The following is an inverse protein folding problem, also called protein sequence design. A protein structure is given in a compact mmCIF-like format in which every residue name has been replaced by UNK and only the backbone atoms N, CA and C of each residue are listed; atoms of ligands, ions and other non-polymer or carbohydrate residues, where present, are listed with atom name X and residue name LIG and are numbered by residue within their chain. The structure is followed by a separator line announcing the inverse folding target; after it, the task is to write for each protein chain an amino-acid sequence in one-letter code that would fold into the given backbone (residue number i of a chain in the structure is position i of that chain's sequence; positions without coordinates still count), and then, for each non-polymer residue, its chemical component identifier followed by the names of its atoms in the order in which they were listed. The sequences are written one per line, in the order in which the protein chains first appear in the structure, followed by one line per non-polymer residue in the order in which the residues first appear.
data_IF_686408013498
#
_entry.id   IF_686408013498
#
_cell.length_a   1.000
_cell.length_b   1.000
_cell.length_c   1.000
_cell.angle_alpha   90.00
_cell.angle_beta   90.00
_cell.angle_gamma   90.00
#
_symmetry.space_group_name_H-M   'P 1'
#
loop_
_entity.id
_entity.type
_entity.pdbx_description
1 polymer ?
#
# COMPACT_ATOMS: atom_id res chain seq x y z
N UNK A 1 20.45 6.80 -8.31
CA UNK A 1 20.07 6.49 -9.63
C UNK A 1 18.70 6.10 -9.93
N UNK A 2 18.17 6.87 -10.45
CA UNK A 2 16.83 6.75 -11.29
C UNK A 2 16.45 4.67 -11.11
N UNK A 3 15.94 3.84 -10.71
CA UNK A 3 15.28 3.11 -10.92
C UNK A 3 15.17 2.84 -12.44
N UNK A 4 15.59 2.57 -13.36
CA UNK A 4 15.12 2.24 -14.82
C UNK A 4 14.31 0.72 -14.94
N UNK A 5 14.51 0.39 -13.98
CA UNK A 5 14.13 -1.16 -13.84
C UNK A 5 12.35 -1.28 -14.17
N UNK A 6 11.97 -2.51 -14.90
CA UNK A 6 10.72 -2.57 -14.61
C UNK A 6 10.37 -3.31 -13.30
N UNK A 7 9.01 -3.10 -13.00
CA UNK A 7 8.53 -3.18 -11.15
C UNK A 7 8.42 -4.45 -11.74
N UNK A 8 7.21 -4.77 -12.18
CA UNK A 8 6.56 -6.18 -12.24
C UNK A 8 5.48 -6.50 -13.55
N UNK A 9 5.54 -7.38 -13.75
CA UNK A 9 4.73 -8.51 -15.53
C UNK A 9 3.72 -8.81 -14.68
N UNK A 10 2.61 -9.12 -15.42
CA UNK A 10 1.19 -9.88 -14.67
C UNK A 10 1.89 -11.51 -15.33
N UNK A 11 1.53 -12.39 -14.49
CA UNK A 11 1.92 -13.48 -14.74
C UNK A 11 0.30 -14.50 -14.55
N UNK A 12 -0.20 -14.99 -15.98
CA UNK A 12 -1.23 -15.18 -16.18
C UNK A 12 -1.28 -17.06 -16.23
N UNK A 13 -1.72 -17.44 -15.38
CA UNK A 13 -2.07 -19.09 -14.70
C UNK A 13 -2.44 -20.01 -15.79
N UNK A 14 -3.71 -19.54 -16.79
CA UNK A 14 -4.54 -20.08 -17.37
C UNK A 14 -3.12 -20.49 -18.52
N UNK A 15 -2.94 -19.32 -19.14
CA UNK A 15 -1.66 -19.12 -20.17
C UNK A 15 -0.39 -19.84 -19.86
N UNK A 16 0.17 -20.41 -18.85
CA UNK A 16 0.96 -20.67 -18.27
C UNK A 16 0.54 -22.09 -18.27
N UNK A 17 -0.40 -23.04 -18.04
CA UNK A 17 -0.64 -23.92 -17.61
C UNK A 17 -1.20 -24.51 -18.92
N UNK A 18 -1.66 -23.74 -19.73
CA UNK A 18 -1.70 -24.30 -21.53
C UNK A 18 -0.85 -23.90 -22.42
N UNK A 19 0.33 -23.06 -21.90
CA UNK A 19 1.46 -23.44 -22.99
C UNK A 19 2.42 -24.23 -22.20
N UNK A 20 2.28 -24.73 -20.82
CA UNK A 20 3.31 -25.91 -20.44
C UNK A 20 2.86 -26.79 -19.84
N UNK A 21 1.57 -27.05 -20.11
CA UNK A 21 1.19 -28.59 -19.37
C UNK A 21 1.63 -30.00 -19.39
N UNK A 22 2.14 -30.01 -21.40
CA UNK A 22 2.98 -31.18 -20.92
C UNK A 22 4.74 -31.20 -20.78
N UNK A 23 4.93 -30.14 -20.35
CA UNK A 23 6.66 -29.76 -19.95
C UNK A 23 6.53 -30.40 -18.61
N UNK A 24 8.38 -30.83 -18.02
CA UNK A 24 9.18 -31.43 -17.28
C UNK A 24 8.88 -30.02 -15.97
N UNK A 25 9.57 -30.79 -15.02
CA UNK A 25 9.44 -29.34 -14.20
C UNK A 25 10.75 -28.57 -14.33
N UNK A 26 12.02 -29.24 -15.19
CA UNK A 26 12.88 -28.84 -15.30
C UNK A 26 12.83 -27.92 -16.44
N UNK A 27 12.06 -28.28 -17.57
CA UNK A 27 11.72 -27.34 -18.84
C UNK A 27 11.12 -26.12 -18.06
N UNK A 28 10.15 -26.14 -17.51
CA UNK A 28 9.42 -25.13 -16.85
C UNK A 28 10.09 -24.02 -15.86
N UNK A 29 11.25 -24.70 -14.91
CA UNK A 29 12.06 -23.97 -14.05
C UNK A 29 12.87 -23.21 -14.96
N UNK A 30 13.91 -23.86 -15.86
CA UNK A 30 14.47 -22.81 -16.95
C UNK A 30 13.82 -22.01 -17.70
N UNK A 31 12.26 -22.10 -18.13
CA UNK A 31 11.61 -21.31 -19.26
C UNK A 31 11.28 -20.28 -18.34
N UNK A 32 10.48 -20.50 -16.92
CA UNK A 32 10.65 -19.26 -15.68
C UNK A 32 11.64 -18.59 -15.41
N UNK A 33 12.70 -18.87 -15.36
CA UNK A 33 14.08 -18.28 -14.92
C UNK A 33 14.86 -17.25 -15.76
N UNK A 34 14.52 -18.04 -17.77
CA UNK A 34 14.89 -17.05 -18.49
C UNK A 34 13.43 -15.96 -18.81
N UNK A 35 12.33 -16.28 -18.69
CA UNK A 35 11.44 -15.06 -18.71
C UNK A 35 11.79 -13.78 -17.68
N UNK A 36 12.18 -14.22 -16.77
CA UNK A 36 12.41 -13.44 -15.84
C UNK A 36 13.82 -12.65 -15.97
N UNK A 37 14.75 -13.28 -16.58
CA UNK A 37 16.09 -12.73 -16.86
C UNK A 37 15.64 -11.52 -18.19
N UNK A 38 14.93 -12.05 -19.15
CA UNK A 38 14.49 -11.41 -19.97
C UNK A 38 13.82 -10.14 -19.69
N UNK A 39 13.29 -10.10 -18.85
CA UNK A 39 12.22 -8.99 -18.18
C UNK A 39 12.73 -8.27 -17.80
N UNK A 40 13.96 -8.70 -16.80
CA UNK A 40 14.99 -7.15 -16.00
C UNK A 40 15.94 -7.46 -17.24
N UNK A 41 16.60 -7.59 -18.34
CA UNK A 41 17.69 -7.29 -18.97
C UNK A 41 17.22 -6.84 -20.47
N UNK A 42 15.92 -7.04 -21.15
CA UNK A 42 15.19 -6.94 -22.29
C UNK A 42 15.55 -8.29 -23.00
N UNK A 43 16.97 -8.38 -23.03
CA UNK A 43 17.05 -10.18 -23.82
C UNK A 43 17.49 -11.19 -22.93
N UNK A 44 17.70 -12.42 -23.82
CA UNK A 44 18.51 -13.21 -23.44
C UNK A 44 19.81 -13.43 -24.56
N UNK A 45 21.17 -13.54 -23.96
CA UNK A 45 21.99 -14.11 -24.54
C UNK A 45 22.05 -15.02 -25.41
N UNK A 46 22.51 -15.19 -26.61
CA UNK A 46 23.01 -16.41 -27.48
C UNK A 46 23.76 -17.09 -27.19
N UNK A 47 24.68 -17.10 -26.24
CA UNK A 47 25.70 -18.29 -25.90
C UNK A 47 24.77 -19.68 -24.60
N UNK A 48 24.73 -20.51 -25.40
CA UNK A 48 24.06 -21.58 -24.76
C UNK A 48 24.74 -22.05 -22.60
N UNK A 49 26.26 -22.03 -23.02
CA UNK A 49 27.07 -21.80 -21.75
C UNK A 49 26.36 -21.07 -20.63
N UNK A 50 25.61 -19.67 -21.30
CA UNK A 50 25.55 -18.17 -20.49
C UNK A 50 23.91 -18.93 -20.11
N UNK A 51 22.93 -19.02 -21.24
CA UNK A 51 21.88 -19.29 -21.11
C UNK A 51 21.71 -20.87 -19.93
N UNK A 52 22.42 -21.84 -19.88
CA UNK A 52 22.40 -22.91 -18.99
C UNK A 52 22.56 -22.23 -17.58
N UNK A 53 23.25 -21.55 -17.28
CA UNK A 53 23.66 -20.88 -16.22
C UNK A 53 22.41 -19.73 -15.57
N UNK A 54 22.01 -18.90 -16.59
CA UNK A 54 20.87 -18.47 -16.05
C UNK A 54 19.35 -18.89 -15.98
N UNK A 55 18.96 -20.15 -16.73
CA UNK A 55 18.30 -21.26 -16.82
C UNK A 55 18.56 -22.27 -15.03
N UNK A 56 19.81 -21.71 -14.42
CA UNK A 56 20.13 -23.03 -13.40
C UNK A 56 19.95 -24.12 -13.42
N UNK A 57 20.42 -24.70 -14.81
CA UNK A 57 21.03 -25.70 -15.02
C UNK A 57 22.20 -26.47 -14.63
N UNK A 58 22.72 -27.67 -14.42
CA UNK A 58 23.86 -27.96 -13.57
C UNK A 58 25.08 -28.10 -14.76
N UNK A 59 24.56 -28.62 -16.08
CA UNK A 59 25.47 -29.04 -17.17
C UNK A 59 24.89 -28.11 -18.26
N UNK A 60 25.91 -28.02 -19.34
CA UNK A 60 25.21 -27.19 -20.65
C UNK A 60 24.19 -27.89 -21.30
N UNK A 61 24.65 -29.36 -21.30
CA UNK A 61 24.00 -30.53 -21.79
C UNK A 61 22.55 -30.90 -21.60
N UNK A 62 22.28 -30.81 -20.03
CA UNK A 62 21.28 -30.63 -19.57
C UNK A 62 19.94 -29.36 -19.92
N UNK A 63 20.66 -28.13 -20.54
CA UNK A 63 20.07 -27.43 -20.90
C UNK A 63 19.70 -27.39 -22.41
N UNK A 64 20.74 -27.95 -23.37
CA UNK A 64 20.28 -27.94 -24.31
C UNK A 64 19.41 -28.93 -24.65
N UNK A 65 19.39 -29.66 -23.86
CA UNK A 65 18.09 -30.67 -24.04
C UNK A 65 16.50 -30.35 -24.15
N UNK A 66 16.01 -29.64 -23.08
CA UNK A 66 15.04 -28.70 -22.55
C UNK A 66 15.15 -27.40 -24.13
N UNK A 67 16.42 -27.27 -24.15
CA UNK A 67 16.12 -25.72 -25.10
C UNK A 67 15.82 -25.88 -26.35
N UNK A 68 16.56 -27.19 -27.43
CA UNK A 68 15.64 -28.10 -28.57
C UNK A 68 14.63 -28.61 -28.34
N UNK A 69 13.82 -29.07 -27.32
CA UNK A 69 13.01 -29.46 -27.13
C UNK A 69 11.47 -28.69 -27.03
N UNK A 70 11.88 -28.16 -25.94
CA UNK A 70 10.36 -26.57 -26.43
C UNK A 70 11.05 -25.52 -26.21
N UNK A 71 11.96 -25.11 -25.71
CA UNK A 71 11.91 -24.00 -25.11
C UNK A 71 12.25 -22.72 -26.63
N UNK A 72 13.07 -23.43 -27.33
CA UNK A 72 13.34 -22.60 -28.92
C UNK A 72 12.40 -22.00 -29.61
N UNK A 73 11.59 -22.90 -29.55
CA UNK A 73 10.45 -21.98 -30.47
C UNK A 73 9.78 -21.20 -29.75
N UNK A 74 9.95 -20.80 -28.40
CA UNK A 74 9.29 -19.79 -27.33
C UNK A 74 9.96 -18.38 -27.93
N UNK A 75 11.53 -18.52 -27.83
CA UNK A 75 12.54 -17.44 -27.86
C UNK A 75 12.81 -17.15 -29.52
N UNK A 76 12.47 -15.50 -30.14
CA UNK A 76 12.51 -15.24 -31.54
C UNK A 76 13.84 -14.66 -31.43
N UNK A 77 15.10 -14.78 -32.57
CA UNK A 77 16.23 -14.43 -32.50
C UNK A 77 15.83 -12.46 -32.84
N UNK A 78 16.77 -11.59 -31.67
CA UNK A 78 16.93 -10.28 -31.83
C UNK A 78 18.26 -10.04 -31.92
N UNK A 79 18.07 -8.57 -31.94
CA UNK A 79 19.32 -8.04 -31.82
C UNK A 79 20.01 -8.18 -29.98
N UNK A 80 21.45 -8.54 -29.91
CA UNK A 80 21.60 -8.91 -29.17
C UNK A 80 21.52 -10.32 -28.59
N UNK A 81 20.83 -11.20 -29.12
CA UNK A 81 20.26 -12.74 -28.60
C UNK A 81 19.06 -13.45 -29.03
N UNK A 82 18.17 -13.12 -28.01
CA UNK A 82 16.92 -14.14 -28.30
C UNK A 82 15.88 -13.45 -27.35
N UNK A 83 14.70 -13.32 -27.86
CA UNK A 83 13.44 -12.90 -26.80
C UNK A 83 12.07 -12.96 -27.00
N UNK A 84 11.38 -13.68 -26.13
CA UNK A 84 9.73 -14.06 -26.18
C UNK A 84 9.44 -13.03 -26.57
N UNK A 85 8.23 -12.62 -27.36
CA UNK A 85 8.16 -11.81 -27.51
C UNK A 85 6.88 -11.14 -26.65
N UNK A 86 6.29 -12.22 -26.07
CA UNK A 86 5.05 -11.61 -25.09
C UNK A 86 5.44 -11.28 -23.85
N UNK A 87 6.75 -11.73 -23.68
CA UNK A 87 7.24 -10.87 -22.37
C UNK A 87 8.28 -9.31 -22.64
N UNK A 88 8.62 -9.66 -23.91
CA UNK A 88 9.04 -8.07 -24.27
C UNK A 88 7.90 -7.48 -24.55
N UNK A 89 7.05 -7.25 -24.87
CA UNK A 89 5.24 -6.69 -24.66
C UNK A 89 5.20 -5.96 -22.94
N UNK A 90 5.00 -7.72 -21.66
CA UNK A 90 5.29 -7.38 -20.66
C UNK A 90 5.72 -6.39 -20.20
N UNK A 91 7.27 -6.51 -20.82
CA UNK A 91 8.08 -5.43 -20.21
C UNK A 91 8.24 -4.08 -20.36
N UNK A 92 7.73 -3.63 -21.67
CA UNK A 92 7.24 -2.58 -22.70
C UNK A 92 6.34 -1.94 -21.67
N UNK A 93 4.87 -2.84 -21.14
CA UNK A 93 4.32 -2.21 -20.98
C UNK A 93 4.58 -1.34 -18.99
N UNK A 94 5.44 -2.55 -18.72
CA UNK A 94 6.42 -2.21 -17.18
C UNK A 94 6.50 -1.33 -17.31
N UNK A 95 7.57 -0.53 -18.23
CA UNK A 95 8.39 0.45 -18.07
C UNK A 95 7.63 1.64 -18.73
N UNK A 96 6.33 1.55 -19.29
CA UNK A 96 5.60 2.53 -19.85
C UNK A 96 4.94 3.13 -18.76
N UNK A 97 4.60 2.18 -17.59
CA UNK A 97 3.78 2.28 -16.70
C UNK A 97 4.74 2.73 -15.35
N UNK A 98 5.44 2.53 -14.89
CA UNK A 98 6.61 2.98 -14.19
C UNK A 98 7.42 4.49 -14.95
N UNK A 99 7.35 4.80 -16.08
CA UNK A 99 7.13 6.46 -16.60
C UNK A 99 6.53 7.11 -16.03
N UNK A 100 5.46 6.77 -16.23
CA UNK A 100 4.27 7.54 -16.06
C UNK A 100 3.89 8.04 -14.54
N UNK A 101 3.95 6.54 -13.58
CA UNK A 101 4.05 7.08 -12.27
C UNK A 101 5.04 7.83 -11.69
N UNK A 102 5.99 7.49 -12.32
CA UNK A 102 7.69 8.64 -11.87
C UNK A 102 7.31 10.13 -12.12
N UNK A 103 6.31 10.66 -14.02
CA UNK A 103 6.43 11.67 -14.69
C UNK A 103 5.02 12.32 -13.53
N UNK A 104 4.12 11.82 -13.12
CA UNK A 104 3.30 11.93 -12.49
C UNK A 104 3.61 12.70 -10.86
N UNK A 105 4.50 11.47 -10.52
CA UNK A 105 5.01 12.16 -8.65
C UNK A 105 5.58 13.01 -8.87
N UNK A 106 6.60 13.34 -9.77
CA UNK A 106 7.68 15.11 -10.02
C UNK A 106 6.61 15.79 -10.39
N UNK A 107 5.50 15.77 -10.95
CA UNK A 107 4.61 17.01 -10.72
C UNK A 107 3.95 16.92 -9.74
N UNK A 108 3.53 16.16 -9.42
CA UNK A 108 2.95 16.33 -7.60
C UNK A 108 3.84 16.79 -6.56
N UNK A 109 5.48 16.30 -6.77
CA UNK A 109 6.19 17.08 -5.77
C UNK A 109 6.29 18.36 -6.52
N UNK A 110 7.03 18.78 -7.97
CA UNK A 110 6.78 20.13 -8.41
C UNK A 110 5.62 21.01 -7.94
N UNK A 111 4.54 20.84 -7.69
CA UNK A 111 3.04 21.66 -7.69
C UNK A 111 3.14 21.77 -6.08
N UNK A 112 3.52 20.27 -5.24
CA UNK A 112 3.78 20.84 -3.71
C UNK A 112 4.86 21.85 -3.48
N UNK A 113 5.63 21.63 -3.83
CA UNK A 113 6.73 22.87 -3.65
C UNK A 113 6.67 24.00 -4.53
N UNK A 114 6.19 24.30 -5.42
CA UNK A 114 5.70 25.62 -5.69
C UNK A 114 4.46 26.33 -4.87
N UNK A 115 3.71 25.62 -4.28
CA UNK A 115 2.60 25.95 -3.22
C UNK A 115 3.30 26.37 -1.86
N UNK A 116 4.29 25.81 -1.83
CA UNK A 116 4.93 25.67 -0.51
C UNK A 116 6.22 27.52 -0.56
N UNK A 117 6.72 27.51 -1.85
CA UNK A 117 7.28 28.64 -2.52
C UNK A 117 6.46 30.06 -2.20
N UNK A 118 4.96 29.98 -2.64
CA UNK A 118 4.25 31.30 -3.00
C UNK A 118 3.33 31.17 -1.66
N UNK A 119 3.19 30.67 -1.10
CA UNK A 119 2.80 31.14 0.28
C UNK A 119 3.94 31.65 1.79
N UNK A 120 3.95 32.70 1.36
CA UNK A 120 4.59 33.82 2.79
C UNK A 120 4.02 33.18 3.82
N UNK A 121 4.96 33.23 4.60
CA UNK A 121 3.71 33.13 6.07
C UNK A 121 4.05 34.23 6.24
N UNK A 122 2.66 35.11 6.40
CA UNK A 122 2.08 36.18 6.62
C UNK A 122 0.97 35.48 8.07
N UNK A 123 1.90 35.85 8.90
CA UNK A 123 0.75 36.13 10.25
C UNK A 123 0.27 37.01 10.15
N UNK A 124 -1.04 37.56 10.17
CA UNK A 124 -2.09 38.37 10.23
C UNK A 124 -3.19 37.84 11.21
N UNK A 125 -2.78 37.99 12.13
CA UNK A 125 -3.70 37.89 13.00
C UNK A 125 -5.11 39.56 12.82
N UNK A 126 -5.87 39.06 12.30
CA UNK A 126 -7.15 39.52 12.54
C UNK A 126 -8.48 39.18 12.83
N UNK A 127 -9.10 39.51 13.78
CA UNK A 127 -10.32 38.95 14.39
C UNK A 127 -11.25 39.25 13.56
N UNK A 128 -12.37 38.46 13.18
CA UNK A 128 -14.01 39.28 12.97
C UNK A 128 -14.58 38.53 11.05
N UNK A 129 -15.54 37.31 12.12
CA UNK A 129 -16.84 37.23 11.18
C UNK A 129 -17.19 37.27 9.99
N UNK A 130 -17.70 36.42 9.59
CA UNK A 130 -18.35 36.08 7.93
C UNK A 130 -18.05 34.88 7.25
N UNK A 131 -19.03 34.29 6.99
CA UNK A 131 -19.49 33.29 5.79
C UNK A 131 -19.07 33.16 4.75
N UNK A 132 -18.62 31.89 3.92
CA UNK A 132 -19.24 31.44 3.16
C UNK A 132 -18.64 30.12 2.61
N UNK A 133 -19.01 29.12 2.42
CA UNK A 133 -19.34 27.74 1.26
C UNK A 133 -17.39 28.24 -0.21
N UNK A 134 -17.43 26.77 -0.15
CA UNK A 134 -17.63 25.86 -0.95
C UNK A 134 -16.35 24.80 -0.99
N UNK A 135 -17.12 23.63 -1.82
CA UNK A 135 -16.70 22.22 -2.01
C UNK A 135 -14.79 22.13 -2.55
N UNK A 136 -14.18 21.05 -2.41
CA UNK A 136 -13.83 19.91 -3.24
C UNK A 136 -12.92 18.95 -1.96
N UNK A 137 -13.10 17.58 -2.35
CA UNK A 137 -12.46 16.33 -1.82
C UNK A 137 -11.12 15.92 -2.35
N UNK A 138 -10.40 15.59 -1.78
CA UNK A 138 -9.72 14.11 -2.04
C UNK A 138 -8.99 13.71 -1.22
N UNK A 139 -9.13 12.17 -0.65
CA UNK A 139 -8.20 11.58 0.58
C UNK A 139 -7.04 10.91 -0.84
N UNK A 140 -5.17 11.14 -0.84
CA UNK A 140 -5.10 9.94 -0.94
C UNK A 140 -3.40 9.70 0.32
N UNK A 141 -3.22 8.72 0.81
CA UNK A 141 -2.49 8.69 1.63
C UNK A 141 -0.87 8.53 1.17
N UNK A 142 0.02 8.66 2.02
CA UNK A 142 1.33 8.21 2.03
C UNK A 142 2.11 8.64 1.22
N UNK A 143 3.42 9.39 2.36
CA UNK A 143 4.89 9.79 2.18
C UNK A 143 5.85 8.77 2.38
N UNK A 144 6.71 8.38 1.59
CA UNK A 144 7.92 8.90 2.15
C UNK A 144 9.30 9.50 1.54
N UNK A 145 9.95 10.84 1.86
CA UNK A 145 11.30 10.79 2.16
C UNK A 145 11.50 11.30 3.25
N UNK A 146 13.25 11.00 3.25
CA UNK A 146 13.90 11.08 5.11
C UNK A 146 14.39 12.21 4.24
N UNK A 147 15.65 12.72 5.35
CA UNK A 147 15.20 14.02 6.19
C UNK A 147 15.89 14.71 6.12
N UNK A 148 15.23 15.96 6.01
CA UNK A 148 15.67 17.78 6.63
C UNK A 148 15.75 17.52 8.09
N UNK A 149 16.84 18.08 8.31
CA UNK A 149 17.20 18.39 9.91
C UNK A 149 15.63 19.00 10.69
N UNK A 150 14.92 18.34 11.38
CA UNK A 150 13.80 18.72 12.31
C UNK A 150 14.01 20.49 12.86
N UNK A 151 13.59 21.55 12.38
CA UNK A 151 13.37 22.37 13.73
C UNK A 151 12.37 21.94 14.49
N UNK A 152 12.54 21.86 15.99
CA UNK A 152 12.06 21.65 16.85
C UNK A 152 10.20 21.60 16.54
N UNK A 153 9.78 20.67 16.49
CA UNK A 153 7.97 20.41 16.22
C UNK A 153 7.69 21.04 17.66
N UNK A 154 7.54 22.41 16.92
CA UNK A 154 6.31 23.52 18.22
C UNK A 154 5.17 22.24 18.70
N UNK A 155 4.98 22.19 20.07
CA UNK A 155 4.32 21.13 21.04
C UNK A 155 3.18 21.75 20.58
N UNK A 156 2.31 20.76 20.40
CA UNK A 156 0.28 20.83 20.06
C UNK A 156 -0.31 20.93 21.37
N UNK A 157 -0.49 22.84 21.63
CA UNK A 157 -1.02 22.27 22.36
C UNK A 157 -2.73 22.93 22.16
N UNK A 158 -3.69 22.39 23.28
CA UNK A 158 -4.81 21.69 22.61
C UNK A 158 -5.79 22.55 23.17
N UNK A 159 -5.30 23.68 23.62
CA UNK A 159 -6.01 25.25 23.92
C UNK A 159 -6.36 25.99 22.89
N UNK A 160 -5.22 25.90 22.10
CA UNK A 160 -4.91 26.72 21.02
C UNK A 160 -6.05 25.98 20.04
N UNK A 161 -6.92 24.84 19.81
CA UNK A 161 -7.46 24.29 18.72
C UNK A 161 -8.89 23.96 19.25
N UNK A 162 -9.34 24.37 20.22
CA UNK A 162 -10.63 24.66 20.41
C UNK A 162 -10.91 24.87 21.99
N UNK A 163 -12.33 25.81 22.07
CA UNK A 163 -12.67 26.72 23.17
C UNK A 163 -13.48 25.82 23.99
N UNK A 164 -13.70 24.59 23.85
CA UNK A 164 -14.83 23.71 24.59
C UNK A 164 -14.40 23.16 26.06
N UNK A 165 -14.47 23.93 27.34
CA UNK A 165 -13.72 23.16 28.62
C UNK A 165 -13.53 21.53 28.35
N UNK A 166 -14.66 21.03 27.88
CA UNK A 166 -14.68 19.62 27.89
C UNK A 166 -13.84 18.94 26.88
N UNK A 167 -14.10 19.16 25.89
CA UNK A 167 -13.63 19.15 24.77
C UNK A 167 -11.88 18.87 25.14
N UNK A 168 -11.25 20.18 26.00
CA UNK A 168 -9.91 20.19 26.09
C UNK A 168 -9.73 19.90 27.62
N UNK A 169 -9.97 19.26 28.31
CA UNK A 169 -10.10 18.37 29.21
C UNK A 169 -10.07 17.06 28.78
N UNK A 170 -10.98 16.37 28.13
CA UNK A 170 -10.73 14.81 27.57
C UNK A 170 -9.25 14.70 26.58
N UNK A 171 -9.42 16.31 26.13
CA UNK A 171 -8.13 16.12 24.65
C UNK A 171 -6.80 16.00 25.79
N UNK A 172 -6.93 16.67 26.75
CA UNK A 172 -5.68 16.98 27.64
C UNK A 172 -4.98 15.64 28.71
N UNK A 173 -6.45 14.70 28.86
CA UNK A 173 -6.54 13.73 29.46
C UNK A 173 -5.91 12.22 28.18
N UNK A 174 -6.32 12.49 27.16
CA UNK A 174 -5.55 11.40 25.98
C UNK A 174 -3.65 11.67 25.63
N UNK A 175 -4.11 13.38 25.68
CA UNK A 175 -2.20 13.43 25.89
C UNK A 175 -1.18 13.02 26.71
N UNK A 176 -1.98 12.83 27.73
CA UNK A 176 -1.32 12.16 29.10
C UNK A 176 -0.90 10.75 28.93
N UNK A 177 -1.85 10.18 28.93
CA UNK A 177 -2.05 8.34 28.47
C UNK A 177 -1.24 8.30 26.96
N UNK A 178 -1.07 9.08 26.43
CA UNK A 178 -0.34 8.80 25.12
C UNK A 178 1.25 8.83 25.55
N UNK A 179 1.26 9.89 26.22
CA UNK A 179 2.59 10.04 26.45
C UNK A 179 3.26 8.75 27.59
N UNK A 180 2.65 8.62 28.46
CA UNK A 180 2.19 7.29 29.47
C UNK A 180 3.04 6.17 29.08
N UNK A 181 1.97 5.91 27.60
CA UNK A 181 1.94 4.71 27.13
C UNK A 181 3.06 4.38 26.19
N UNK A 182 4.06 6.15 26.13
CA UNK A 182 5.26 5.87 24.73
C UNK A 182 4.38 5.89 23.68
N UNK A 183 3.39 5.95 23.02
CA UNK A 183 2.86 6.17 22.06
C UNK A 183 2.92 7.30 21.14
N UNK A 184 3.51 7.24 19.79
CA UNK A 184 3.79 8.81 18.60
C UNK A 184 2.45 9.83 19.02
N UNK A 185 3.33 10.95 19.27
CA UNK A 185 2.37 11.85 19.81
C UNK A 185 1.12 12.42 18.06
N UNK A 186 0.01 12.73 18.11
CA UNK A 186 -0.71 12.97 17.22
C UNK A 186 0.21 14.47 16.53
N UNK A 187 -0.08 14.00 15.20
CA UNK A 187 0.20 15.91 15.06
C UNK A 187 -0.69 16.79 14.71
N UNK A 188 -0.28 17.99 14.67
CA UNK A 188 -1.64 18.94 14.63
C UNK A 188 -2.86 18.61 13.61
N UNK A 189 -2.96 18.08 12.15
CA UNK A 189 -3.86 17.92 11.35
C UNK A 189 -4.83 16.38 12.24
N UNK A 190 -3.86 15.94 12.75
CA UNK A 190 -4.71 14.88 12.91
C UNK A 190 -5.60 15.19 14.60
N UNK A 191 -5.05 16.37 15.41
CA UNK A 191 -5.68 17.00 16.36
C UNK A 191 -6.92 17.28 15.44
N UNK A 192 -6.72 18.36 14.41
CA UNK A 192 -7.73 19.66 13.84
C UNK A 192 -9.28 18.78 13.31
N UNK A 193 -8.67 17.20 12.78
CA UNK A 193 -10.02 16.24 12.32
C UNK A 193 -10.53 15.12 13.76
N UNK A 194 -9.77 15.38 15.07
CA UNK A 194 -10.74 15.01 16.13
C UNK A 194 -11.31 15.91 16.73
N UNK A 195 -10.83 17.35 16.33
CA UNK A 195 -11.70 17.79 17.41
C UNK A 195 -12.89 18.84 16.33
N UNK A 196 -12.70 18.53 15.40
CA UNK A 196 -13.87 19.06 14.41
C UNK A 196 -15.09 17.83 14.39
N UNK A 197 -14.41 16.72 15.02
CA UNK A 197 -15.74 15.40 15.17
C UNK A 197 -16.37 16.08 16.57
N UNK A 198 -15.42 16.56 17.16
CA UNK A 198 -15.74 16.82 19.31
C UNK A 198 -16.84 18.43 19.01
N UNK A 199 -16.65 18.65 18.18
CA UNK A 199 -17.45 19.89 18.17
C UNK A 199 -18.76 20.10 18.13
N UNK A 200 -19.14 18.57 17.18
CA UNK A 200 -20.02 18.19 16.68
C UNK A 200 -20.86 17.40 17.74
N UNK A 201 -20.33 17.03 18.78
CA UNK A 201 -20.77 16.10 19.82
C UNK A 201 -19.13 15.99 20.67
N UNK A 202 -18.97 17.20 21.94
CA UNK A 202 -18.35 17.08 22.71
C UNK A 202 -18.54 15.77 23.90
N UNK A 203 -19.33 15.50 24.09
CA UNK A 203 -19.64 14.34 25.21
C UNK A 203 -19.45 13.08 24.82
N UNK A 204 -19.83 12.41 23.48
CA UNK A 204 -19.52 11.50 22.97
C UNK A 204 -17.98 11.25 22.26
N UNK A 205 -17.33 12.90 22.18
CA UNK A 205 -15.35 12.63 22.22
C UNK A 205 -14.79 12.41 23.77
N UNK A 206 -15.59 12.96 24.46
CA UNK A 206 -15.21 12.12 26.23
C UNK A 206 -15.00 10.60 26.75
N UNK A 207 -16.33 10.43 26.05
CA UNK A 207 -16.81 8.92 26.67
C UNK A 207 -15.74 7.98 25.77
N UNK A 208 -15.44 8.27 24.12
CA UNK A 208 -14.55 8.00 23.59
C UNK A 208 -12.87 7.75 24.01
N UNK A 209 -12.40 8.76 24.55
CA UNK A 209 -11.35 8.90 25.26
C UNK A 209 -11.26 7.87 26.47
N UNK A 210 -12.01 8.35 26.73
CA UNK A 210 -11.85 7.50 28.27
C UNK A 210 -12.20 5.61 28.14
N UNK A 211 -13.03 5.70 26.87
CA UNK A 211 -13.14 4.03 26.38
C UNK A 211 -11.77 3.72 26.34
N UNK A 212 -11.14 4.48 24.99
CA UNK A 212 -10.16 4.28 24.61
C UNK A 212 -8.99 4.34 25.82
N UNK A 213 -8.91 4.85 26.56
CA UNK A 213 -7.68 4.60 27.36
C UNK A 213 -7.91 3.81 28.71
N UNK A 214 -9.20 3.17 28.86
CA UNK A 214 -9.29 1.80 29.85
C UNK A 214 -9.31 0.28 28.84
N UNK A 215 -9.48 0.57 27.74
CA UNK A 215 -8.55 -0.29 26.53
C UNK A 215 -7.24 -0.75 26.07
N UNK A 216 -6.90 0.98 26.46
CA UNK A 216 -5.39 0.67 26.47
C UNK A 216 -5.08 1.05 24.67
N UNK A 217 -6.07 1.20 23.87
CA UNK A 217 -6.15 1.92 22.50
C UNK A 217 -4.89 2.51 22.06
N UNK A 218 -4.14 2.43 20.92
CA UNK A 218 -3.71 3.34 20.43
C UNK A 218 -4.47 4.62 19.43
N UNK A 219 -5.66 4.10 19.26
CA UNK A 219 -6.81 5.07 18.64
C UNK A 219 -8.04 5.11 19.35
N UNK A 220 -8.60 6.48 18.73
CA UNK A 220 -10.33 6.89 20.15
C UNK A 220 -11.25 6.17 19.32
N UNK A 221 -11.85 5.49 19.95
CA UNK A 221 -12.97 4.48 19.65
C UNK A 221 -14.23 4.87 20.56
N UNK A 222 -15.67 5.15 20.14
CA UNK A 222 -16.66 4.92 21.07
C UNK A 222 -16.94 3.66 21.44
N UNK A 223 -17.29 3.67 22.44
CA UNK A 223 -18.09 2.20 22.61
C UNK A 223 -19.35 2.00 22.49
N UNK A 224 -19.33 0.74 21.73
CA UNK A 224 -20.08 0.06 21.06
C UNK A 224 -21.41 -0.29 21.64
N UNK A 225 -22.42 0.12 22.07
CA UNK A 225 -23.51 -0.03 23.17
C UNK A 225 -24.11 -1.23 22.57
N UNK A 226 -24.18 -1.39 20.93
CA UNK A 226 -24.84 -2.44 20.78
C UNK A 226 -24.01 -3.17 20.18
N UNK A 227 -23.23 -4.61 19.87
CA UNK A 227 -23.06 -5.42 19.52
C UNK A 227 -22.59 -6.96 20.20
N UNK A 228 -23.63 -8.08 20.37
CA UNK A 228 -22.19 -9.07 21.28
C UNK A 228 -21.55 -9.51 20.33
N UNK A 229 -20.31 -9.78 20.99
CA UNK A 229 -19.25 -10.56 20.44
C UNK A 229 -19.21 -10.83 18.92
N UNK A 230 -17.96 -10.04 18.07
CA UNK A 230 -17.93 -10.86 16.92
C UNK A 230 -17.39 -12.02 16.99
N UNK A 231 -18.42 -12.95 16.11
CA UNK A 231 -18.67 -14.35 16.15
C UNK A 231 -19.15 -15.22 17.15
N UNK A 232 -19.80 -14.62 18.19
CA UNK A 232 -21.04 -15.30 18.99
C UNK A 232 -22.78 -15.84 18.62
N UNK A 233 -23.16 -15.73 17.17
CA UNK A 233 -24.23 -16.21 16.18
C UNK A 233 -23.63 -17.08 15.06
N UNK A 234 -24.23 -18.06 15.36
CA UNK A 234 -24.34 -19.30 14.07
C UNK A 234 -24.61 -18.14 13.05
N UNK A 235 -23.76 -18.35 11.39
CA UNK A 235 -24.82 -17.78 10.25
C UNK A 235 -26.14 -18.34 10.06
N UNK A 236 -27.09 -17.81 9.29
CA UNK A 236 -28.20 -18.42 9.25
C UNK A 236 -27.66 -20.21 8.23
N UNK A 237 -26.20 -20.25 7.94
CA UNK A 237 -26.07 -21.66 7.36
C UNK A 237 -25.76 -22.36 8.38
N UNK A 238 -25.47 -21.95 9.28
CA UNK A 238 -25.00 -22.98 10.19
C UNK A 238 -26.16 -23.39 11.10
N UNK A 239 -27.27 -22.67 11.48
CA UNK A 239 -28.49 -22.42 12.05
C UNK A 239 -29.13 -23.52 11.05
N UNK A 240 -29.20 -23.51 9.88
CA UNK A 240 -29.82 -24.56 9.19
C UNK A 240 -29.23 -25.83 9.49
N UNK A 241 -28.07 -26.29 9.43
CA UNK A 241 -27.03 -27.18 9.85
C UNK A 241 -27.02 -27.65 11.07
N UNK A 242 -27.93 -26.96 11.97
CA UNK A 242 -27.74 -27.63 13.40
C UNK A 242 -29.24 -27.99 13.41
N UNK A 243 -30.57 -27.23 12.75
CA UNK A 243 -31.79 -27.89 12.40
C UNK A 243 -31.92 -28.63 11.76
N UNK A 244 -30.85 -29.33 11.17
CA UNK A 244 -30.86 -30.65 10.06
C UNK A 244 -30.42 -31.85 10.88
N UNK A 245 -29.63 -31.60 12.09
CA UNK A 245 -28.61 -32.60 12.69
C UNK A 245 -29.61 -32.74 14.04
N UNK A 246 -30.64 -32.02 14.75
CA UNK A 246 -31.48 -31.93 15.71
C UNK A 246 -32.47 -33.04 15.25
N UNK A 247 -32.84 -32.78 14.09
CA UNK A 247 -34.01 -33.44 13.37
C UNK A 247 -33.66 -35.36 13.11
N UNK A 248 -32.36 -35.43 12.99
CA UNK A 248 -31.95 -36.71 12.47
C UNK A 248 -31.70 -37.40 13.78
N UNK A 249 -31.64 -37.22 14.74
CA UNK A 249 -31.71 -37.62 16.29
C UNK A 249 -33.28 -37.52 16.63
N UNK A 250 -33.95 -37.58 16.59
CA UNK A 250 -35.26 -37.56 16.97
C UNK A 250 -35.79 -39.24 16.62
#
# INVERSE_FOLDING_TARGET
MSNKNPAYFAFWADRWLGGTSGWSAEEKGCYISLLVHQFVHGVIPSDMRRLARIAGCPTEQAFGMAWESVLRDKFEPVDGGYANPRMAEERERSVKHNRQRREAGRKSAAARTAVAAVVPTAVQTTDGSGAATTQTQTHTHNHTPEPKKRARAREVRVEDLTSDPLVISAASEWMRYRREAKLRPWTLTTWRQKLAKAEQDPQAFRDSVRYSIEQGYQGLYAERKDRGRPGSGLTKGQEALKEFFDDATS
#
